data_IF_694379488229
#
_entry.id   IF_694379488229
#
_cell.length_a   1.000
_cell.length_b   1.000
_cell.length_c   1.000
_cell.angle_alpha   90.00
_cell.angle_beta   90.00
_cell.angle_gamma   90.00
#
_symmetry.space_group_name_H-M   'P 1'
#
loop_
_entity.id
_entity.type
_entity.pdbx_description
1 polymer ?
#
# COMPACT_ATOMS: atom_id res chain seq x y z
N UNK A 1 -31.64 2.76 11.86
CA UNK A 1 -30.57 2.51 10.91
C UNK A 1 -29.35 3.35 11.16
N UNK A 2 -28.53 2.84 11.62
CA UNK A 2 -27.70 4.04 11.85
C UNK A 2 -26.87 4.82 11.02
N UNK A 3 -25.79 5.85 11.23
CA UNK A 3 -25.35 7.41 10.11
C UNK A 3 -24.09 6.39 9.55
N UNK A 4 -23.34 5.45 10.09
CA UNK A 4 -22.46 4.48 9.32
C UNK A 4 -22.92 3.30 8.68
N UNK A 5 -24.00 3.05 8.58
CA UNK A 5 -24.65 1.80 7.99
C UNK A 5 -25.10 2.51 6.75
N UNK A 6 -26.04 3.73 6.72
CA UNK A 6 -25.85 4.55 5.41
C UNK A 6 -24.78 4.70 4.74
N UNK A 7 -24.34 4.88 5.31
CA UNK A 7 -22.57 5.67 4.35
C UNK A 7 -21.96 4.54 3.97
N UNK A 8 -22.10 3.57 4.37
CA UNK A 8 -21.72 2.18 3.82
C UNK A 8 -22.76 1.50 2.32
N UNK A 9 -23.53 1.40 2.83
CA UNK A 9 -24.81 1.29 1.45
C UNK A 9 -24.94 2.45 0.54
N UNK A 10 -24.44 3.59 0.81
CA UNK A 10 -23.86 4.58 -0.05
C UNK A 10 -22.96 4.00 -1.23
N UNK A 11 -22.12 3.96 -0.16
CA UNK A 11 -20.73 3.95 -0.61
C UNK A 11 -20.65 2.11 -1.81
N UNK A 12 -21.18 1.18 -1.42
CA UNK A 12 -21.68 0.03 -1.99
C UNK A 12 -22.21 0.65 -3.50
N UNK A 13 -23.60 1.31 -3.20
CA UNK A 13 -24.49 1.80 -4.36
C UNK A 13 -23.41 2.52 -5.75
N UNK A 14 -23.25 3.33 -4.79
CA UNK A 14 -22.30 4.14 -5.65
C UNK A 14 -21.02 3.21 -6.85
N UNK A 15 -20.58 2.28 -5.92
CA UNK A 15 -18.88 1.31 -6.55
C UNK A 15 -20.26 0.01 -7.65
N UNK A 16 -21.63 0.00 -7.00
CA UNK A 16 -22.44 -0.51 -8.32
C UNK A 16 -22.48 -0.01 -9.27
N UNK A 17 -22.63 1.32 -9.74
CA UNK A 17 -22.90 2.35 -10.53
C UNK A 17 -22.04 2.42 -11.47
N UNK A 18 -20.42 2.12 -10.81
CA UNK A 18 -19.30 2.33 -11.46
C UNK A 18 -18.93 1.38 -12.28
N UNK A 19 -18.83 -0.12 -11.66
CA UNK A 19 -18.77 -1.35 -12.42
C UNK A 19 -20.08 -1.27 -13.59
N UNK A 20 -21.42 -1.35 -13.07
CA UNK A 20 -22.10 -1.26 -14.47
C UNK A 20 -21.63 -0.21 -15.78
N UNK A 21 -21.18 1.05 -15.25
CA UNK A 21 -20.78 1.90 -16.24
C UNK A 21 -19.55 1.53 -16.91
N UNK A 22 -18.27 1.01 -16.48
CA UNK A 22 -17.30 0.49 -17.26
C UNK A 22 -17.67 -0.62 -18.17
N UNK A 23 -18.37 -1.83 -17.53
CA UNK A 23 -18.82 -3.23 -18.23
C UNK A 23 -20.01 -2.19 -19.43
N UNK A 24 -20.95 -1.05 -19.54
CA UNK A 24 -21.04 -0.52 -20.52
C UNK A 24 -20.47 -0.31 -21.78
N UNK A 25 -19.14 0.60 -21.17
CA UNK A 25 -18.34 1.37 -21.98
C UNK A 25 -17.38 0.09 -23.05
N UNK A 26 -17.37 -1.27 -21.83
CA UNK A 26 -16.77 -2.16 -22.54
C UNK A 26 -17.53 -2.40 -24.00
N UNK A 27 -18.78 -2.57 -23.93
CA UNK A 27 -19.93 -3.09 -24.87
C UNK A 27 -19.80 -2.45 -25.54
N UNK A 28 -19.97 -0.97 -25.27
CA UNK A 28 -19.76 -0.15 -26.91
C UNK A 28 -18.35 -0.01 -27.90
N UNK A 29 -17.43 -0.15 -26.88
CA UNK A 29 -16.23 -0.21 -28.04
C UNK A 29 -15.89 -1.91 -28.55
N UNK A 30 -16.60 -2.74 -28.38
CA UNK A 30 -16.99 -4.10 -29.49
C UNK A 30 -17.88 -3.65 -30.58
N UNK A 31 -16.76 -3.62 -31.69
CA UNK A 31 -17.19 -3.51 -32.86
C UNK A 31 -18.33 -4.37 -33.35
N UNK A 32 -19.61 -4.20 -33.58
CA UNK A 32 -20.69 -5.26 -34.26
C UNK A 32 -20.34 -6.20 -34.89
N UNK A 33 -19.59 -7.51 -34.73
CA UNK A 33 -19.37 -8.40 -35.92
C UNK A 33 -20.34 -8.75 -36.56
N UNK A 34 -20.06 -8.48 -38.01
CA UNK A 34 -21.08 -8.88 -39.05
C UNK A 34 -20.79 -10.31 -39.79
N UNK A 35 -21.94 -10.95 -38.89
CA UNK A 35 -22.50 -12.61 -39.62
C UNK A 35 -22.40 -13.60 -38.33
N UNK A 36 -23.33 -14.26 -38.00
CA UNK A 36 -23.93 -14.84 -36.61
C UNK A 36 -22.90 -15.99 -36.41
N UNK A 37 -21.80 -15.82 -35.42
CA UNK A 37 -21.29 -17.24 -34.08
C UNK A 37 -22.28 -17.24 -32.98
N UNK A 38 -23.40 -17.87 -33.46
CA UNK A 38 -24.35 -17.70 -32.21
C UNK A 38 -24.00 -18.64 -31.16
N UNK A 39 -23.72 -19.96 -31.55
CA UNK A 39 -22.47 -21.00 -30.67
C UNK A 39 -21.33 -19.84 -30.04
N UNK A 40 -20.64 -19.35 -29.95
CA UNK A 40 -19.79 -18.69 -29.14
C UNK A 40 -20.54 -17.64 -28.30
N UNK A 41 -21.64 -16.77 -28.71
CA UNK A 41 -22.08 -15.88 -28.03
C UNK A 41 -22.98 -16.58 -26.66
N UNK A 42 -23.33 -18.14 -27.30
CA UNK A 42 -24.35 -18.92 -26.25
C UNK A 42 -23.10 -19.26 -24.95
N UNK A 43 -22.08 -19.52 -25.46
CA UNK A 43 -20.72 -19.74 -24.55
C UNK A 43 -20.17 -19.08 -23.42
N UNK A 44 -20.54 -17.86 -24.04
CA UNK A 44 -20.31 -16.61 -23.31
C UNK A 44 -21.30 -15.91 -22.45
N UNK A 45 -22.30 -16.53 -22.93
CA UNK A 45 -23.34 -15.89 -22.18
C UNK A 45 -23.99 -16.97 -21.17
N UNK A 46 -23.10 -18.55 -21.42
CA UNK A 46 -23.08 -19.47 -20.10
C UNK A 46 -22.48 -19.22 -19.54
N UNK A 47 -21.11 -18.67 -19.31
CA UNK A 47 -19.74 -18.85 -18.93
C UNK A 47 -20.25 -17.47 -18.03
N UNK A 48 -20.63 -16.61 -18.54
CA UNK A 48 -21.54 -15.30 -17.69
C UNK A 48 -22.26 -15.33 -17.11
N UNK A 49 -23.43 -16.59 -17.03
CA UNK A 49 -24.70 -16.48 -15.93
C UNK A 49 -23.55 -17.43 -15.11
N UNK A 50 -22.72 -18.47 -15.14
CA UNK A 50 -22.31 -19.46 -14.63
C UNK A 50 -21.01 -18.11 -13.24
N UNK A 51 -20.78 -17.32 -13.41
CA UNK A 51 -19.93 -16.51 -12.98
C UNK A 51 -21.01 -15.53 -11.84
N UNK A 52 -21.67 -15.30 -12.77
CA UNK A 52 -22.73 -14.53 -11.85
C UNK A 52 -23.82 -15.50 -11.02
N UNK A 53 -23.76 -16.38 -11.34
CA UNK A 53 -24.69 -17.44 -10.33
C UNK A 53 -24.16 -18.07 -9.00
N UNK A 54 -22.50 -18.00 -9.63
CA UNK A 54 -21.48 -18.35 -8.61
C UNK A 54 -21.27 -17.31 -7.27
N UNK A 55 -21.66 -15.79 -7.93
CA UNK A 55 -21.34 -14.62 -7.07
C UNK A 55 -22.62 -14.37 -6.10
N UNK A 56 -23.85 -14.81 -7.04
CA UNK A 56 -25.16 -14.83 -5.97
C UNK A 56 -25.15 -15.91 -5.37
N UNK A 57 -24.61 -17.05 -5.49
CA UNK A 57 -24.66 -18.00 -4.56
C UNK A 57 -23.63 -17.91 -3.21
N UNK A 58 -22.15 -17.04 -3.56
CA UNK A 58 -21.91 -16.46 -2.51
C UNK A 58 -22.29 -15.44 -1.86
N UNK A 59 -23.22 -14.89 -2.21
CA UNK A 59 -24.10 -13.82 -1.77
C UNK A 59 -25.00 -14.22 -0.89
N UNK A 60 -25.51 -15.54 -1.11
CA UNK A 60 -26.45 -16.08 -0.59
C UNK A 60 -26.12 -17.08 0.20
N UNK A 61 -24.92 -17.50 0.87
CA UNK A 61 -24.86 -18.23 1.61
C UNK A 61 -24.93 -17.21 2.89
N UNK A 62 -25.69 -18.34 3.82
CA UNK A 62 -26.07 -17.73 5.20
C UNK A 62 -24.41 -17.06 5.46
N UNK A 63 -24.23 -15.67 6.83
CA UNK A 63 -23.47 -15.57 7.46
C UNK A 63 -23.28 -16.73 8.60
N UNK A 64 -23.34 -17.38 8.48
CA UNK A 64 -23.12 -18.81 9.52
C UNK A 64 -22.07 -17.85 10.45
N UNK A 65 -21.73 -17.56 11.51
CA UNK A 65 -20.62 -17.09 12.22
C UNK A 65 -19.91 -18.58 12.51
N UNK A 66 -19.28 -19.50 11.72
CA UNK A 66 -18.12 -20.15 11.55
C UNK A 66 -17.33 -19.04 12.03
N UNK A 67 -17.25 -19.21 13.70
CA UNK A 67 -16.20 -18.22 14.46
C UNK A 67 -15.03 -19.50 14.01
N UNK A 68 -14.22 -19.56 13.12
CA UNK A 68 -13.17 -20.49 13.12
C UNK A 68 -12.19 -19.72 14.72
N UNK A 69 -12.31 -20.17 15.64
CA UNK A 69 -11.15 -20.23 16.83
C UNK A 69 -9.70 -20.68 15.86
N UNK A 70 -9.13 -19.62 15.41
CA UNK A 70 -7.96 -20.11 15.29
C UNK A 70 -7.61 -19.78 16.51
N UNK A 71 -7.06 -20.89 17.08
CA UNK A 71 -6.11 -20.41 17.93
C UNK A 71 -4.81 -19.67 17.84
N UNK A 72 -5.15 -18.35 17.77
CA UNK A 72 -4.54 -16.96 17.78
C UNK A 72 -3.90 -16.93 18.71
N UNK A 73 -2.31 -17.76 19.02
CA UNK A 73 -1.31 -17.59 19.75
C UNK A 73 -1.18 -15.99 19.91
N UNK A 74 -0.78 -15.80 21.55
CA UNK A 74 -1.47 -14.24 21.95
C UNK A 74 -0.41 -13.33 20.82
N UNK A 75 -0.81 -12.43 20.03
CA UNK A 75 -1.06 -11.68 19.10
C UNK A 75 0.18 -10.52 19.90
N UNK A 76 1.34 -10.80 20.29
CA UNK A 76 1.99 -9.38 20.62
C UNK A 76 1.63 -7.88 20.17
N UNK A 77 1.10 -6.98 21.19
CA UNK A 77 0.92 -5.76 20.95
C UNK A 77 2.11 -5.36 20.29
N UNK A 78 2.31 -4.55 19.04
CA UNK A 78 3.76 -4.17 18.70
C UNK A 78 4.51 -2.97 19.41
N UNK A 79 3.58 -2.86 20.50
CA UNK A 79 4.72 -2.07 22.19
C UNK A 79 5.35 -3.29 22.66
N UNK A 80 4.95 -4.18 22.19
CA UNK A 80 5.70 -5.36 23.24
C UNK A 80 7.19 -5.49 22.96
N UNK A 81 6.99 -5.00 21.02
CA UNK A 81 8.16 -5.71 20.38
C UNK A 81 8.81 -4.33 20.58
N UNK A 82 8.57 -3.25 20.63
CA UNK A 82 9.20 -1.51 20.32
C UNK A 82 9.07 -1.13 21.78
N UNK A 83 10.37 -1.09 22.60
CA UNK A 83 10.11 -1.06 24.18
C UNK A 83 10.75 0.28 24.55
N UNK A 84 11.71 0.79 23.67
CA UNK A 84 12.96 1.85 23.66
C UNK A 84 11.70 3.24 23.11
N UNK A 85 11.40 3.96 23.84
CA UNK A 85 11.12 5.18 23.28
C UNK A 85 12.25 6.50 23.07
N UNK A 86 12.54 6.83 21.45
CA UNK A 86 13.17 7.74 21.23
C UNK A 86 12.68 9.36 20.55
N UNK A 87 13.81 10.19 21.34
CA UNK A 87 13.26 11.27 20.19
C UNK A 87 13.05 11.48 18.84
N UNK A 88 12.03 12.37 18.17
CA UNK A 88 12.17 12.68 16.88
C UNK A 88 11.65 13.42 16.39
N UNK A 89 11.49 13.96 15.17
CA UNK A 89 10.48 14.89 14.66
C UNK A 89 9.65 14.71 13.46
N UNK A 90 8.04 14.67 13.16
CA UNK A 90 7.43 14.51 12.04
C UNK A 90 7.34 13.55 11.44
N UNK A 91 5.93 13.07 10.78
CA UNK A 91 5.66 11.71 10.52
C UNK A 91 6.07 11.59 8.82
N UNK A 92 6.45 10.75 8.45
CA UNK A 92 7.01 10.17 6.40
C UNK A 92 5.30 10.31 6.43
N UNK A 93 5.41 10.71 5.00
CA UNK A 93 4.18 10.46 4.33
C UNK A 93 4.72 11.20 2.44
N UNK A 94 3.70 10.81 1.72
CA UNK A 94 4.26 11.02 0.40
C UNK A 94 3.82 12.66 0.08
N UNK A 95 4.40 13.61 -0.48
CA UNK A 95 4.59 14.54 -0.69
C UNK A 95 3.57 14.83 -2.08
N UNK A 96 3.73 13.75 -3.25
CA UNK A 96 3.54 13.49 -4.48
C UNK A 96 1.88 13.18 -4.04
N UNK A 97 1.23 12.81 -3.04
CA UNK A 97 -0.20 12.57 -2.82
C UNK A 97 -0.92 13.48 -1.58
N UNK A 98 -1.19 14.65 -1.82
CA UNK A 98 -1.56 16.08 -1.00
C UNK A 98 -2.74 15.37 -0.62
N UNK A 99 -3.74 14.05 -0.86
CA UNK A 99 -4.87 13.48 -0.50
C UNK A 99 -4.59 12.53 0.39
N UNK A 100 -3.38 11.99 0.76
CA UNK A 100 -2.54 11.50 1.89
C UNK A 100 -1.93 12.48 3.20
N UNK A 101 -2.04 13.50 2.68
CA UNK A 101 -1.88 14.58 3.70
C UNK A 101 -2.33 15.03 4.87
N UNK A 102 -3.47 13.84 5.07
CA UNK A 102 -4.14 14.08 6.23
C UNK A 102 -3.04 13.17 7.64
N UNK A 103 -1.98 12.45 7.18
CA UNK A 103 -1.09 12.23 7.68
C UNK A 103 -0.19 13.28 8.54
N UNK A 104 0.15 14.51 7.44
CA UNK A 104 0.72 15.75 7.97
C UNK A 104 0.02 16.49 9.42
N UNK A 105 -1.30 15.55 9.77
CA UNK A 105 -2.30 16.23 10.62
C UNK A 105 -1.77 15.50 12.04
N UNK A 106 -0.84 14.41 12.02
CA UNK A 106 -0.45 13.70 13.42
C UNK A 106 0.04 15.03 14.22
N UNK A 107 -0.28 14.26 15.64
CA UNK A 107 -0.40 15.27 16.67
C UNK A 107 0.24 14.28 17.66
N UNK A 108 0.83 14.91 18.73
CA UNK A 108 1.25 13.73 19.73
C UNK A 108 2.44 12.27 18.92
N UNK A 109 3.38 12.79 18.53
CA UNK A 109 3.92 11.69 17.68
C UNK A 109 5.18 11.17 18.84
N UNK A 110 5.06 10.00 18.87
CA UNK A 110 5.90 8.98 19.41
C UNK A 110 6.54 7.78 18.58
N UNK A 111 8.16 8.30 19.09
CA UNK A 111 8.97 7.36 18.46
C UNK A 111 9.90 6.25 18.82
N UNK A 112 10.37 5.05 18.32
CA UNK A 112 10.93 4.23 18.90
C UNK A 112 11.98 3.67 18.11
N UNK A 113 12.87 3.59 19.04
CA UNK A 113 14.20 2.79 18.64
C UNK A 113 13.65 2.17 17.60
N UNK A 114 14.51 1.62 16.20
CA UNK A 114 14.36 0.89 15.39
C UNK A 114 14.84 -0.58 15.85
N UNK A 115 14.00 -1.62 15.08
CA UNK A 115 14.28 -3.01 15.77
C UNK A 115 15.55 -3.33 14.45
N UNK A 116 16.33 -4.59 14.85
CA UNK A 116 17.21 -4.82 13.51
C UNK A 116 17.54 -6.06 13.22
N UNK A 117 17.56 -6.09 11.69
CA UNK A 117 18.12 -7.83 11.06
C UNK A 117 16.78 -8.07 10.41
N UNK A 118 16.53 -9.05 10.15
CA UNK A 118 15.46 -9.84 9.32
C UNK A 118 14.46 -10.32 10.14
N UNK A 119 15.12 -10.98 10.78
CA UNK A 119 13.96 -11.36 12.28
C UNK A 119 13.14 -10.81 13.18
N UNK A 120 13.52 -9.45 13.61
CA UNK A 120 12.82 -8.51 14.42
C UNK A 120 11.86 -8.16 13.19
N UNK A 121 12.36 -7.75 11.65
CA UNK A 121 11.31 -7.45 10.72
C UNK A 121 10.08 -8.23 10.63
N UNK A 122 10.33 -9.70 10.79
CA UNK A 122 9.80 -10.59 10.96
C UNK A 122 8.16 -11.06 12.35
N UNK A 123 8.86 -10.68 13.05
CA UNK A 123 8.22 -10.94 14.36
C UNK A 123 7.38 -9.42 13.75
N UNK A 124 7.58 -8.27 13.50
CA UNK A 124 6.29 -7.13 13.18
C UNK A 124 5.42 -7.25 12.02
N UNK A 125 6.40 -8.05 10.85
CA UNK A 125 5.36 -8.49 10.47
C UNK A 125 3.90 -9.56 10.79
N UNK A 126 4.31 -10.60 11.46
CA UNK A 126 4.19 -11.63 12.06
C UNK A 126 2.89 -10.57 12.88
N UNK A 127 3.06 -9.56 13.80
CA UNK A 127 2.14 -9.02 14.78
C UNK A 127 1.25 -8.31 13.37
N UNK A 128 1.48 -7.61 12.36
CA UNK A 128 0.74 -6.69 11.42
C UNK A 128 -0.22 -7.94 10.59
N UNK A 129 -0.10 -9.36 10.84
CA UNK A 129 -1.01 -10.76 10.20
C UNK A 129 -0.79 -10.38 8.42
N UNK A 130 -2.21 -10.09 8.07
CA UNK A 130 -2.21 -10.05 6.58
C UNK A 130 -2.05 -8.56 6.12
N UNK A 131 -1.35 -7.66 6.90
CA UNK A 131 -1.27 -6.40 6.32
C UNK A 131 0.06 -6.34 5.81
N UNK A 132 1.03 -7.31 5.92
CA UNK A 132 2.13 -7.26 5.39
C UNK A 132 2.84 -8.56 4.88
N UNK A 133 3.83 -9.18 4.14
CA UNK A 133 4.31 -9.82 4.16
C UNK A 133 5.70 -9.66 3.45
N UNK A 134 6.62 -10.05 4.40
CA UNK A 134 8.11 -9.96 3.85
C UNK A 134 8.24 -10.59 2.93
N UNK A 135 9.27 -10.13 1.65
CA UNK A 135 9.70 -10.93 1.21
C UNK A 135 11.48 -11.19 1.56
N UNK A 136 11.68 -12.38 1.10
CA UNK A 136 13.15 -12.74 1.33
C UNK A 136 13.68 -11.80 0.88
N UNK A 137 15.36 -11.51 2.02
CA UNK A 137 16.21 -10.69 1.14
C UNK A 137 16.76 -11.32 0.00
N UNK A 138 16.78 -12.59 -0.06
CA UNK A 138 17.49 -13.19 -2.10
C UNK A 138 16.90 -12.51 -2.50
N UNK A 139 15.39 -12.29 -2.89
CA UNK A 139 14.68 -11.89 -3.63
C UNK A 139 14.59 -10.61 -4.26
N UNK A 140 15.10 -9.79 -3.05
CA UNK A 140 15.45 -8.21 -3.58
C UNK A 140 16.40 -8.00 -4.84
N UNK A 141 16.40 -6.62 -5.36
CA UNK A 141 17.68 -6.46 -6.43
C UNK A 141 18.88 -6.12 -6.17
N UNK A 142 18.86 -5.93 -4.90
CA UNK A 142 20.32 -5.81 -4.33
C UNK A 142 20.88 -6.92 -2.98
N UNK A 143 21.64 -6.80 -2.49
CA UNK A 143 22.12 -7.64 -0.95
C UNK A 143 22.25 -6.74 -0.06
N UNK A 144 21.41 -6.50 0.77
CA UNK A 144 21.00 -5.67 1.86
C UNK A 144 21.54 -6.14 2.84
N UNK A 145 23.00 -5.04 3.48
CA UNK A 145 23.71 -4.78 4.80
C UNK A 145 23.14 -3.73 5.77
N UNK A 146 21.81 -3.55 5.41
CA UNK A 146 21.18 -3.03 6.90
C UNK A 146 19.93 -3.15 6.43
N UNK A 147 19.09 -3.69 7.45
CA UNK A 147 17.62 -4.43 7.91
C UNK A 147 17.40 -4.01 9.13
N UNK A 148 16.55 -3.01 8.96
CA UNK A 148 15.62 -2.38 9.88
C UNK A 148 14.09 -1.95 10.20
N UNK A 149 13.26 -2.12 11.03
CA UNK A 149 12.07 -1.75 11.04
C UNK A 149 11.88 -0.70 12.21
N UNK A 150 11.12 0.39 11.36
CA UNK A 150 11.08 1.50 12.20
C UNK A 150 9.30 1.57 12.76
N UNK A 151 9.03 1.99 14.08
CA UNK A 151 7.15 2.08 14.35
C UNK A 151 7.49 3.90 15.02
N UNK A 152 6.25 4.41 14.42
CA UNK A 152 5.54 5.58 14.92
C UNK A 152 4.85 5.41 15.37
N UNK A 153 3.97 6.36 16.21
CA UNK A 153 2.54 6.70 16.54
C UNK A 153 2.46 7.98 16.25
N UNK A 154 1.02 8.09 16.19
CA UNK A 154 0.37 9.20 16.07
C UNK A 154 -1.01 9.40 16.67
N UNK A 155 -1.68 10.71 16.94
CA UNK A 155 -2.51 11.01 17.20
C UNK A 155 -3.42 11.71 16.12
N UNK A 156 -4.28 11.27 15.15
CA UNK A 156 -5.01 12.51 14.33
C UNK A 156 -5.68 13.56 15.05
N UNK A 157 -6.42 14.62 14.21
CA UNK A 157 -7.36 16.06 14.99
C UNK A 157 -8.68 15.27 15.28
N UNK A 158 -9.45 14.08 14.39
CA UNK A 158 -10.05 13.46 14.95
C UNK A 158 -10.43 12.12 16.32
N UNK A 159 -9.08 12.27 16.95
CA UNK A 159 -8.44 11.86 17.52
C UNK A 159 -8.17 9.91 17.77
N UNK A 160 -8.39 9.86 16.14
CA UNK A 160 -7.92 8.15 15.53
C UNK A 160 -6.56 8.28 16.11
N UNK A 161 -5.62 6.63 16.57
CA UNK A 161 -4.64 6.33 16.84
C UNK A 161 -4.19 6.03 15.51
N UNK A 162 -3.07 6.47 15.09
CA UNK A 162 -2.28 6.00 13.41
C UNK A 162 -0.70 5.38 14.22
N UNK A 163 -0.50 4.02 13.65
CA UNK A 163 0.82 3.63 13.81
C UNK A 163 1.37 3.41 12.30
N UNK A 164 2.72 3.28 12.24
CA UNK A 164 3.06 3.39 11.33
C UNK A 164 4.58 2.73 11.31
N UNK A 165 4.83 1.85 10.26
CA UNK A 165 5.23 0.93 10.14
C UNK A 165 6.59 1.17 9.00
N UNK A 166 7.77 1.43 9.02
CA UNK A 166 8.67 1.28 7.47
C UNK A 166 9.72 0.24 7.90
N UNK A 167 9.85 -0.92 6.77
CA UNK A 167 10.69 -1.85 6.64
C UNK A 167 11.65 -1.21 5.93
N UNK A 168 12.58 -1.15 6.35
CA UNK A 168 14.18 -0.47 5.25
C UNK A 168 15.00 -1.56 4.77
N UNK A 169 14.97 -1.91 4.02
CA UNK A 169 16.26 -2.87 3.23
C UNK A 169 17.04 -1.51 2.87
N UNK A 170 18.60 -1.57 3.23
CA UNK A 170 19.71 -0.74 2.90
C UNK A 170 21.11 -1.42 2.39
N UNK A 171 21.53 -0.81 1.28
CA UNK A 171 23.29 -1.43 0.59
C UNK A 171 24.28 0.04 1.38
N UNK A 172 24.60 -0.03 2.35
CA UNK A 172 25.80 0.98 2.35
C UNK A 172 27.15 0.41 1.91
N UNK A 173 27.89 1.75 1.27
CA UNK A 173 29.28 1.19 1.31
C UNK A 173 30.08 1.35 2.65
N UNK A 174 31.57 0.98 2.59
CA UNK A 174 31.78 0.89 3.74
C UNK A 174 32.41 2.33 4.41
N UNK A 175 31.86 3.76 3.64
CA UNK A 175 31.76 4.78 4.36
C UNK A 175 30.68 5.28 4.55
N UNK A 176 29.57 4.16 4.73
CA UNK A 176 28.31 4.67 5.26
C UNK A 176 27.78 5.20 4.13
N UNK A 177 28.18 5.46 3.20
CA UNK A 177 26.61 6.08 1.66
C UNK A 177 25.47 5.26 1.41
N UNK A 178 24.20 5.13 1.61
CA UNK A 178 23.62 4.77 0.99
C UNK A 178 23.75 4.34 -0.72
N UNK A 179 23.95 3.39 -0.92
CA UNK A 179 24.29 2.94 -2.52
C UNK A 179 22.48 2.25 -2.94
N UNK A 180 21.76 1.49 -2.76
CA UNK A 180 20.87 1.16 -2.82
C UNK A 180 20.02 1.20 -1.61
N UNK A 181 18.60 1.80 -1.73
CA UNK A 181 17.35 1.28 -0.39
C UNK A 181 16.14 0.77 -1.26
N UNK A 182 15.33 0.69 -0.19
CA UNK A 182 13.88 0.27 -0.68
C UNK A 182 13.54 0.38 0.74
N UNK A 183 12.54 0.92 0.92
CA UNK A 183 11.36 1.27 2.20
C UNK A 183 10.23 0.99 1.94
N UNK A 184 9.38 0.15 2.60
CA UNK A 184 8.29 -0.18 2.71
C UNK A 184 7.44 0.45 3.92
N UNK A 185 6.26 1.50 3.65
CA UNK A 185 5.75 2.05 4.87
C UNK A 185 4.59 1.50 5.27
N UNK A 186 4.36 0.95 5.70
CA UNK A 186 2.75 0.88 5.94
C UNK A 186 2.06 1.67 7.11
N UNK A 187 0.34 2.36 7.02
CA UNK A 187 0.11 3.37 7.53
C UNK A 187 -1.27 2.47 8.19
N UNK A 188 -1.78 2.33 9.50
CA UNK A 188 -3.15 2.27 9.39
C UNK A 188 -3.79 3.47 9.03
N UNK A 189 -4.42 3.75 8.54
CA UNK A 189 -6.10 4.72 8.60
C UNK A 189 -7.42 4.18 8.45
N UNK A 190 -8.08 5.32 9.26
CA UNK A 190 -9.70 4.74 8.88
C UNK A 190 -10.35 5.32 7.79
N UNK A 191 -9.99 5.58 7.11
CA UNK A 191 -11.01 5.83 5.47
C UNK A 191 -9.54 5.91 4.13
N UNK A 192 -9.88 5.69 3.71
CA UNK A 192 -9.53 5.56 2.51
C UNK A 192 -9.38 6.57 1.66
N UNK A 193 -8.17 7.42 1.65
CA UNK A 193 -6.99 8.20 1.26
C UNK A 193 -7.26 8.27 -0.43
N UNK A 194 -7.38 7.49 -0.88
CA UNK A 194 -7.60 7.24 -2.70
C UNK A 194 -9.06 7.24 -2.64
N UNK A 195 -10.33 7.39 -2.01
CA UNK A 195 -11.55 6.91 -2.67
C UNK A 195 -12.56 8.25 -3.30
N UNK A 196 -11.20 9.75 -3.55
CA UNK A 196 -11.85 10.13 -4.32
C UNK A 196 -11.23 10.58 -5.70
N UNK A 197 -9.98 10.30 -4.90
CA UNK A 197 -8.52 10.39 -6.45
C UNK A 197 -8.79 9.57 -7.64
N UNK A 198 -9.40 8.31 -7.31
CA UNK A 198 -9.93 7.33 -8.99
C UNK A 198 -10.89 8.03 -9.24
N UNK A 199 -11.59 8.78 -9.32
CA UNK A 199 -12.73 10.01 -9.34
C UNK A 199 -12.95 10.81 -10.58
N UNK A 200 -11.07 11.25 -10.52
CA UNK A 200 -10.90 12.40 -11.60
C UNK A 200 -9.57 11.75 -13.04
N UNK A 201 -9.94 11.99 -13.82
CA UNK A 201 -8.85 12.15 -14.57
C UNK A 201 -7.66 11.17 -14.90
N UNK A 202 -7.05 11.63 -15.76
CA UNK A 202 -5.55 10.46 -16.25
C UNK A 202 -4.54 11.21 -15.25
N UNK A 203 -4.02 10.46 -14.63
CA UNK A 203 -3.12 9.97 -13.05
C UNK A 203 -2.46 11.41 -13.42
N UNK A 204 -2.33 11.30 -14.86
CA UNK A 204 -0.88 12.01 -15.75
C UNK A 204 -0.81 13.56 -15.29
N UNK A 205 -2.17 14.19 -15.01
CA UNK A 205 -2.48 15.40 -15.32
C UNK A 205 -2.15 16.28 -13.96
N UNK A 206 -1.57 15.57 -12.44
CA UNK A 206 -1.75 16.31 -11.46
C UNK A 206 -0.55 16.78 -11.35
N UNK A 207 -0.35 18.13 -11.37
CA UNK A 207 0.97 19.50 -10.88
C UNK A 207 1.90 18.86 -12.36
N UNK A 208 1.70 18.33 -13.48
CA UNK A 208 3.15 18.09 -14.16
C UNK A 208 3.62 17.09 -13.88
N UNK A 209 3.38 15.98 -13.22
CA UNK A 209 3.99 14.98 -12.31
C UNK A 209 3.31 13.53 -12.62
N UNK A 210 3.64 12.88 -14.12
CA UNK A 210 3.71 11.64 -14.67
C UNK A 210 3.59 10.92 -13.69
N UNK A 211 2.54 10.46 -13.08
CA UNK A 211 2.27 9.11 -12.22
C UNK A 211 1.31 7.91 -12.99
N UNK A 212 1.86 6.42 -12.52
CA UNK A 212 0.69 5.69 -13.70
C UNK A 212 0.30 4.74 -12.48
N UNK A 213 -0.93 3.94 -13.24
CA UNK A 213 -1.64 2.86 -12.42
C UNK A 213 -0.75 1.63 -12.95
N UNK A 214 0.35 1.14 -12.30
CA UNK A 214 0.53 -0.24 -11.99
C UNK A 214 -0.02 -1.29 -11.81
N UNK A 215 -1.33 -1.01 -11.27
CA UNK A 215 -2.19 -1.95 -10.74
C UNK A 215 -1.64 -3.14 -9.63
N UNK A 216 -2.53 -2.92 -8.38
CA UNK A 216 -2.04 -3.81 -7.38
C UNK A 216 -3.08 -4.98 -7.25
N UNK A 217 -4.50 -4.96 -7.88
CA UNK A 217 -5.29 -5.92 -8.26
C UNK A 217 -6.14 -5.52 -9.15
N UNK A 218 -7.21 -6.17 -9.89
CA UNK A 218 -8.34 -5.87 -10.52
C UNK A 218 -9.20 -4.48 -10.35
N UNK A 219 -9.18 -4.52 -8.24
CA UNK A 219 -10.17 -3.33 -8.09
C UNK A 219 -9.26 -2.36 -7.16
N UNK A 220 -7.69 -2.77 -6.76
CA UNK A 220 -7.26 -1.78 -6.28
C UNK A 220 -6.18 -0.93 -7.18
N UNK A 221 -5.47 0.39 -7.21
CA UNK A 221 -4.53 0.90 -7.87
C UNK A 221 -3.75 0.52 -7.04
N UNK A 222 -2.02 0.16 -7.71
CA UNK A 222 -0.97 0.76 -7.72
C UNK A 222 -0.46 1.72 -7.93
N UNK A 223 -0.05 3.10 -7.57
CA UNK A 223 0.15 4.13 -8.23
C UNK A 223 1.65 4.28 -8.29
N UNK A 224 2.30 4.61 -9.38
CA UNK A 224 3.91 4.57 -9.62
C UNK A 224 4.38 5.77 -10.00
N UNK A 225 5.55 6.44 -9.33
CA UNK A 225 6.17 7.90 -9.76
C UNK A 225 7.29 7.48 -10.09
N UNK A 226 7.85 7.50 -11.05
CA UNK A 226 9.52 7.19 -11.39
C UNK A 226 10.02 8.58 -10.40
N UNK A 227 11.17 8.23 -10.37
CA UNK A 227 12.48 9.55 -10.01
C UNK A 227 12.47 10.40 -10.68
N UNK A 228 11.76 11.92 -10.89
CA UNK A 228 12.35 12.86 -11.78
C UNK A 228 13.54 13.88 -10.64
N UNK A 229 14.29 14.48 -11.83
CA UNK A 229 15.07 14.89 -11.64
C UNK A 229 14.76 16.58 -10.70
N UNK A 230 13.47 17.28 -10.95
CA UNK A 230 13.30 18.22 -10.07
C UNK A 230 13.12 18.27 -8.46
N UNK A 231 13.68 19.56 -8.37
CA UNK A 231 13.68 19.53 -6.55
C UNK A 231 12.70 19.74 -5.95
N UNK A 232 11.32 19.88 -6.38
CA UNK A 232 10.33 20.51 -5.46
C UNK A 232 9.53 19.37 -4.77
N UNK A 233 9.90 18.03 -5.06
CA UNK A 233 9.24 17.07 -4.44
C UNK A 233 10.12 15.85 -4.14
N UNK A 234 10.30 15.55 -2.39
CA UNK A 234 10.93 15.04 -1.88
C UNK A 234 10.68 13.24 -1.76
N UNK A 235 10.94 12.77 -1.32
CA UNK A 235 10.79 11.08 -0.76
C UNK A 235 11.19 11.13 0.77
N UNK A 236 9.97 11.28 1.84
CA UNK A 236 10.76 11.19 2.97
C UNK A 236 10.92 10.17 3.48
N UNK A 237 11.63 9.74 4.49
CA UNK A 237 11.93 8.33 5.29
C UNK A 237 12.19 8.64 6.31
N UNK A 238 12.13 7.61 7.57
CA UNK A 238 12.94 7.69 8.90
C UNK A 238 14.42 6.86 8.68
N UNK A 239 15.19 7.16 9.53
CA UNK A 239 16.77 6.66 9.86
C UNK A 239 16.97 7.43 11.07
N UNK A 240 17.40 6.51 11.35
CA UNK A 240 17.84 6.46 13.26
C UNK A 240 19.35 7.03 13.45
N UNK A 241 19.60 7.87 13.97
CA UNK A 241 21.07 8.32 14.18
C UNK A 241 21.32 7.85 15.51
N UNK A 242 22.11 6.77 15.65
CA UNK A 242 23.01 5.84 16.73
C UNK A 242 23.62 6.66 18.03
N UNK A 243 24.12 7.60 17.37
CA UNK A 243 25.08 8.48 18.24
C UNK A 243 23.81 9.65 18.89
N UNK A 244 23.30 10.09 18.58
CA UNK A 244 22.22 11.06 18.83
C UNK A 244 21.01 10.22 19.71
N UNK A 245 20.67 8.82 19.50
CA UNK A 245 19.38 7.95 19.99
C UNK A 245 18.16 8.96 19.83
N UNK A 246 17.88 8.87 17.99
CA UNK A 246 16.91 9.80 17.86
C UNK A 246 16.71 9.25 16.56
N UNK A 247 15.24 9.52 16.06
CA UNK A 247 15.00 9.39 14.44
C UNK A 247 14.71 10.53 13.96
N UNK A 248 14.94 10.64 12.86
CA UNK A 248 15.37 11.24 11.91
C UNK A 248 14.42 11.33 10.66
N UNK A 249 14.14 12.40 9.86
CA UNK A 249 13.63 12.03 8.69
C UNK A 249 14.29 12.85 7.46
N UNK A 250 14.84 11.51 6.72
CA UNK A 250 15.57 11.76 5.54
C UNK A 250 14.77 12.30 4.41
N UNK A 251 15.71 13.21 3.90
CA UNK A 251 14.82 13.67 2.43
C UNK A 251 15.56 12.86 1.07
N UNK A 252 14.73 12.20 0.20
CA UNK A 252 15.75 11.86 -1.02
C UNK A 252 14.88 11.96 -1.93
N UNK A 253 15.48 11.66 -3.52
CA UNK A 253 15.16 11.58 -4.62
C UNK A 253 14.50 9.92 -4.78
N UNK A 254 13.26 9.10 -5.00
CA UNK A 254 13.11 7.85 -4.85
C UNK A 254 11.72 8.05 -5.94
N UNK A 255 11.93 6.36 -6.59
CA UNK A 255 11.06 6.33 -7.55
C UNK A 255 10.10 5.59 -6.24
N UNK A 256 8.74 5.76 -6.63
CA UNK A 256 7.65 5.72 -5.66
C UNK A 256 6.30 4.75 -5.84
N UNK A 257 6.08 4.14 -5.32
CA UNK A 257 4.40 3.03 -4.97
C UNK A 257 3.51 3.91 -3.70
N UNK A 258 2.60 3.40 -4.25
CA UNK A 258 1.38 4.50 -3.35
C UNK A 258 0.19 3.81 -3.97
N UNK A 259 -0.69 3.13 -2.49
CA UNK A 259 -1.75 2.65 -2.73
C UNK A 259 -3.00 2.12 -1.15
N UNK A 260 -3.87 2.25 -1.23
CA UNK A 260 -4.70 1.81 -0.05
C UNK A 260 -5.12 0.50 -0.37
N UNK A 261 -4.98 -0.27 0.58
CA UNK A 261 -5.36 -1.82 0.69
C UNK A 261 -5.62 -2.11 2.06
N UNK A 262 -7.08 -2.73 2.29
CA UNK A 262 -7.42 -3.40 3.56
C UNK A 262 -7.24 -2.22 4.54
N UNK A 263 -8.02 -1.05 4.72
CA UNK A 263 -7.33 -0.52 6.02
C UNK A 263 -5.91 0.39 5.86
N UNK A 264 -4.92 0.01 5.15
CA UNK A 264 -3.19 0.35 5.03
C UNK A 264 -3.14 1.16 3.98
N UNK A 265 -2.47 2.42 4.43
CA UNK A 265 -1.57 2.90 3.40
C UNK A 265 -0.14 2.14 2.94
N UNK A 266 0.57 1.99 1.64
CA UNK A 266 1.35 1.79 2.00
C UNK A 266 2.24 2.57 0.99
N UNK A 267 3.32 3.18 1.27
CA UNK A 267 3.65 4.26 0.85
C UNK A 267 5.23 3.35 0.57
N UNK A 268 5.73 3.18 -0.39
CA UNK A 268 7.01 2.91 -1.17
C UNK A 268 7.82 3.15 -1.84
N UNK A 269 9.12 4.13 -1.32
CA UNK A 269 10.20 4.50 -1.76
C UNK A 269 11.59 3.41 -1.98
N UNK A 270 12.07 3.63 -3.51
CA UNK A 270 12.86 2.93 -3.61
C UNK A 270 14.36 3.75 -4.02
N UNK A 271 15.32 3.67 -4.61
CA UNK A 271 16.69 4.20 -5.44
C UNK A 271 17.94 2.50 -5.53
N UNK A 272 17.50 2.25 -7.05
CA UNK A 272 18.73 1.44 -7.07
C UNK A 272 19.49 1.37 -8.31
N UNK A 273 20.87 0.91 -8.06
CA UNK A 273 21.59 0.99 -9.20
C UNK A 273 20.68 0.17 -10.54
N UNK A 274 20.92 1.45 -11.39
CA UNK A 274 20.57 1.53 -13.02
C UNK A 274 19.09 1.01 -13.09
N UNK A 275 18.53 2.08 -13.89
CA UNK A 275 16.78 2.31 -13.46
C UNK A 275 16.36 1.36 -14.93
N UNK A 276 15.73 0.55 -15.31
CA UNK A 276 14.95 -0.24 -16.55
C UNK A 276 13.96 -0.63 -15.90
N UNK A 277 12.84 -0.47 -16.99
CA UNK A 277 11.78 -0.85 -17.30
C UNK A 277 11.86 -2.38 -16.73
N UNK A 278 12.46 -3.51 -16.74
CA UNK A 278 12.22 -4.83 -16.17
C UNK A 278 12.36 -4.64 -14.37
N UNK A 279 13.64 -3.67 -13.90
CA UNK A 279 13.69 -3.07 -12.50
C UNK A 279 12.60 -2.85 -12.11
N UNK A 280 11.50 -1.77 -12.44
CA UNK A 280 10.50 -1.15 -12.33
C UNK A 280 9.02 -2.15 -12.20
N UNK A 281 9.11 -3.10 -13.53
CA UNK A 281 8.18 -4.47 -13.47
C UNK A 281 8.31 -5.67 -12.23
N UNK A 282 9.85 -5.64 -11.87
CA UNK A 282 10.42 -6.48 -10.54
C UNK A 282 9.75 -5.67 -9.17
N UNK A 283 10.08 -4.41 -8.95
CA UNK A 283 10.20 -3.76 -7.98
C UNK A 283 8.21 -3.86 -7.81
N UNK A 284 7.39 -3.73 -8.88
CA UNK A 284 5.91 -3.52 -9.04
C UNK A 284 5.64 -4.82 -8.05
N UNK A 285 6.09 -5.69 -8.87
CA UNK A 285 5.99 -7.58 -8.05
C UNK A 285 6.51 -7.19 -6.35
N UNK A 286 7.97 -7.16 -6.41
CA UNK A 286 8.06 -7.51 -4.57
C UNK A 286 6.90 -6.48 -4.06
N UNK A 287 6.18 -5.18 -4.73
CA UNK A 287 5.30 -4.21 -3.78
C UNK A 287 4.01 -5.27 -3.85
N UNK A 288 3.74 -5.97 -4.82
CA UNK A 288 3.01 -6.88 -4.62
C UNK A 288 2.48 -7.83 -3.88
N UNK A 289 3.60 -8.69 -3.68
CA UNK A 289 4.25 -9.60 -2.61
C UNK A 289 3.97 -9.10 -1.33
N UNK A 290 4.53 -7.77 -1.03
CA UNK A 290 4.59 -7.27 0.16
C UNK A 290 2.89 -7.22 0.69
N UNK A 291 2.12 -6.47 -0.37
CA UNK A 291 0.99 -5.89 0.18
C UNK A 291 -0.01 -7.37 -0.02
N UNK A 292 -0.34 -7.93 -0.90
CA UNK A 292 -1.00 -9.34 -1.24
C UNK A 292 -0.36 -10.44 -0.51
N UNK A 293 0.81 -10.86 -0.65
CA UNK A 293 1.10 -12.20 -0.28
C UNK A 293 1.50 -13.36 -1.21
N UNK A 294 1.80 -12.73 -2.03
CA UNK A 294 1.36 -13.63 -3.71
C UNK A 294 2.84 -13.28 -4.86
#
# INVERSE_FOLDING_TARGET
MDKHTMRALQDVSTHKEAIIQKVLHQMQQESYPSKPKWTYRAVTIMITCSILLFIAWQAAQPIDQVATEVNEGEKLPFTDLFQTEVEGKNTTFSQFFPIANYLSQAKNIKYYAPLQGFEAMQSVATSLGNAVHLTNSEDLPFKPNIQEVYAVTSKMDDGSQQTQFQFSFKEKSYTGVDLQYINFTVTNVDRNPLADYVKSQNIEDTLGIKVSNVELNFMNPLLFREMTPDRDFTYIYYNYDEAEKRIYQMNTRANEFYSYYNGYVYHIGYQLDGVSQEVQEKMANIVRGFILGN
#
